data_IF_462275186106
#
_entry.id   IF_462275186106
#
_cell.length_a   1.000
_cell.length_b   1.000
_cell.length_c   1.000
_cell.angle_alpha   90.00
_cell.angle_beta   90.00
_cell.angle_gamma   90.00
#
_symmetry.space_group_name_H-M   'P 1'
#
loop_
_entity.id
_entity.type
_entity.pdbx_description
1 polymer ?
#
# COMPACT_ATOMS: atom_id res chain seq x y z
N UNK A 1 7.31 17.90 19.35
CA UNK A 1 8.16 16.62 19.58
C UNK A 1 8.03 16.03 17.66
N UNK A 2 9.32 15.70 17.33
CA UNK A 2 8.70 14.18 16.89
C UNK A 2 8.33 13.60 16.72
N UNK A 3 7.69 12.30 15.54
CA UNK A 3 6.75 11.33 16.36
C UNK A 3 8.24 10.05 16.31
N UNK A 4 8.07 9.44 17.71
CA UNK A 4 9.09 8.76 17.38
C UNK A 4 8.71 7.07 17.00
N UNK A 5 8.87 6.61 15.63
CA UNK A 5 8.68 5.64 14.75
C UNK A 5 8.85 3.97 15.34
N UNK A 6 8.08 3.39 15.71
CA UNK A 6 8.23 1.94 16.65
C UNK A 6 8.98 1.11 15.17
N UNK A 7 9.93 0.12 15.37
CA UNK A 7 10.41 -1.04 14.28
C UNK A 7 9.29 -2.29 14.62
N UNK A 8 8.47 -2.52 13.52
CA UNK A 8 7.78 -3.62 13.24
C UNK A 8 9.08 -5.09 12.53
N UNK A 9 8.96 -6.17 13.75
CA UNK A 9 9.72 -7.15 13.73
C UNK A 9 9.25 -8.54 13.74
N UNK A 10 9.60 -9.52 13.16
CA UNK A 10 8.92 -10.83 13.48
C UNK A 10 9.60 -11.63 12.96
N UNK A 11 9.83 -13.24 13.08
CA UNK A 11 10.11 -14.32 12.29
C UNK A 11 9.65 -14.55 11.34
N UNK A 12 9.82 -15.38 10.52
CA UNK A 12 9.21 -15.78 9.01
C UNK A 12 7.77 -16.70 9.81
N UNK A 13 6.39 -16.28 8.80
CA UNK A 13 5.37 -16.35 9.18
C UNK A 13 4.81 -15.56 9.98
N UNK A 14 5.38 -14.61 10.59
CA UNK A 14 4.93 -12.85 11.19
C UNK A 14 3.88 -12.60 10.40
N UNK A 15 2.91 -12.22 11.04
CA UNK A 15 2.30 -10.85 10.27
C UNK A 15 2.11 -9.24 11.26
N UNK A 16 2.17 -8.36 10.02
CA UNK A 16 1.64 -7.46 10.03
C UNK A 16 0.51 -7.06 9.76
N UNK A 17 -0.52 -6.29 10.18
CA UNK A 17 -1.68 -5.08 9.93
C UNK A 17 -1.80 -4.51 10.45
N UNK A 18 -1.71 -3.46 8.69
CA UNK A 18 -1.97 -2.17 8.95
C UNK A 18 -2.89 -1.51 8.13
N UNK A 19 -3.49 -0.30 8.96
CA UNK A 19 -4.71 0.42 7.93
C UNK A 19 -3.73 1.48 6.89
N UNK A 20 -4.65 1.37 5.59
CA UNK A 20 -4.22 1.74 4.63
C UNK A 20 -3.81 3.41 4.77
N UNK A 21 -4.36 4.12 6.25
CA UNK A 21 -3.86 5.48 6.54
C UNK A 21 -2.99 5.45 7.90
N UNK A 22 -1.83 4.42 7.91
CA UNK A 22 -1.08 4.54 8.56
C UNK A 22 0.37 5.13 8.61
N UNK A 23 0.61 5.76 9.06
CA UNK A 23 2.02 6.93 8.53
C UNK A 23 3.14 5.20 9.01
N UNK A 24 3.67 4.83 7.89
CA UNK A 24 4.56 3.70 7.63
C UNK A 24 5.98 4.10 6.90
N UNK A 25 7.25 2.85 6.66
CA UNK A 25 7.89 3.49 6.00
C UNK A 25 8.75 2.08 6.69
N UNK A 26 10.10 2.29 5.72
CA UNK A 26 11.03 1.34 6.44
C UNK A 26 12.28 2.09 6.00
N UNK A 27 13.60 1.50 6.80
CA UNK A 27 15.09 1.69 6.98
C UNK A 27 15.32 1.01 5.83
N UNK A 28 16.52 1.68 5.44
CA UNK A 28 17.59 0.65 4.79
C UNK A 28 17.73 -0.55 4.88
N UNK A 29 17.68 -1.46 4.06
CA UNK A 29 18.35 -2.74 3.86
C UNK A 29 20.15 -2.53 4.14
N UNK A 30 20.67 -2.83 5.21
CA UNK A 30 21.98 -2.95 5.51
C UNK A 30 22.66 -4.14 5.23
N UNK A 31 21.69 -5.37 5.28
CA UNK A 31 22.28 -6.52 5.11
C UNK A 31 22.60 -7.30 3.72
N UNK A 32 23.37 -8.45 3.90
CA UNK A 32 23.80 -9.01 2.63
C UNK A 32 22.73 -9.51 2.12
N UNK A 33 21.71 -10.16 2.81
CA UNK A 33 20.79 -10.89 2.01
C UNK A 33 19.48 -9.61 1.90
N UNK A 34 18.70 -9.93 0.70
CA UNK A 34 17.43 -9.40 0.61
C UNK A 34 15.76 -9.82 1.80
N UNK A 35 15.31 -8.09 2.12
CA UNK A 35 14.18 -8.36 3.26
C UNK A 35 13.16 -8.56 1.95
N UNK A 36 12.50 -9.89 1.68
CA UNK A 36 11.31 -10.17 0.99
C UNK A 36 10.19 -9.92 2.03
N UNK A 37 9.12 -9.33 1.16
CA UNK A 37 7.99 -9.21 2.19
C UNK A 37 6.93 -10.09 1.21
N UNK A 38 5.67 -10.74 1.50
CA UNK A 38 4.58 -10.48 0.91
C UNK A 38 3.34 -9.99 1.80
N UNK A 39 3.01 -8.95 0.59
CA UNK A 39 1.58 -8.13 0.87
C UNK A 39 0.85 -8.12 0.23
N UNK A 40 -0.33 -8.04 0.90
CA UNK A 40 -1.79 -8.10 0.52
C UNK A 40 -2.32 -7.50 0.81
N UNK A 41 -3.55 -6.66 -0.08
CA UNK A 41 -3.82 -5.03 0.31
C UNK A 41 -5.46 -5.80 0.32
N UNK A 42 -6.63 -5.82 1.08
CA UNK A 42 -8.00 -6.10 1.36
C UNK A 42 -8.42 -4.80 1.89
N UNK A 43 -9.69 -4.76 1.04
CA UNK A 43 -11.09 -3.72 0.97
C UNK A 43 -11.95 -4.33 0.86
N UNK A 44 -12.96 -3.31 1.49
CA UNK A 44 -14.68 -3.94 1.69
C UNK A 44 -14.90 -3.49 -0.27
N UNK A 45 -16.56 -4.35 -0.97
CA UNK A 45 -16.62 -4.57 -1.78
C UNK A 45 -16.95 -3.06 -2.38
N UNK A 46 -17.33 -2.35 -1.64
CA UNK A 46 -17.80 -1.29 -1.83
C UNK A 46 -16.91 0.32 -1.53
N UNK A 47 -15.61 -0.45 -1.56
CA UNK A 47 -14.63 0.67 -1.59
C UNK A 47 -13.66 0.48 -2.80
N UNK A 48 -14.33 1.74 -3.77
CA UNK A 48 -14.08 1.81 -5.16
C UNK A 48 -13.06 2.35 -5.13
N UNK A 49 -11.45 1.90 -6.53
CA UNK A 49 -10.26 2.05 -6.61
C UNK A 49 -10.82 3.76 -7.45
N UNK A 50 -10.07 4.56 -6.42
CA UNK A 50 -10.22 6.46 -7.49
C UNK A 50 -9.43 6.28 -8.54
N UNK A 51 -8.25 5.32 -9.00
CA UNK A 51 -7.36 5.36 -9.51
C UNK A 51 -6.96 3.61 -10.25
N UNK A 52 -6.27 3.77 -11.37
CA UNK A 52 -5.62 2.49 -11.48
C UNK A 52 -4.34 2.05 -10.35
N UNK A 53 -4.64 0.58 -10.27
CA UNK A 53 -4.12 0.02 -9.18
C UNK A 53 -2.55 0.12 -10.30
N UNK A 54 -1.12 0.88 -9.44
CA UNK A 54 -0.14 0.80 -10.19
C UNK A 54 0.81 -0.40 -10.11
N UNK A 55 -0.02 -1.81 -9.67
CA UNK A 55 0.77 -2.64 -10.09
C UNK A 55 -0.40 -3.65 -9.80
N UNK A 56 -1.00 -3.82 -11.22
CA UNK A 56 -2.15 -4.65 -11.93
C UNK A 56 -1.92 -6.11 -11.36
N UNK A 57 -2.76 -6.62 -11.28
CA UNK A 57 -2.69 -8.21 -10.96
C UNK A 57 -3.88 -9.09 -10.94
N UNK A 58 -3.84 -10.50 -11.50
CA UNK A 58 -4.84 -11.46 -11.45
C UNK A 58 -5.50 -11.69 -10.22
N UNK A 59 -5.32 -10.77 -9.16
CA UNK A 59 -6.11 -11.24 -7.70
C UNK A 59 -6.85 -9.67 -7.38
N UNK A 60 -6.77 -8.86 -8.27
CA UNK A 60 -7.53 -7.52 -8.09
C UNK A 60 -8.83 -7.58 -8.07
N UNK A 61 -9.88 -7.05 -6.90
CA UNK A 61 -11.16 -6.76 -7.05
C UNK A 61 -11.82 -8.59 -6.93
N UNK A 62 -11.15 -9.47 -6.01
CA UNK A 62 -11.27 -11.12 -5.71
C UNK A 62 -11.95 -10.55 -4.43
N UNK A 63 -13.16 -11.59 -4.54
CA UNK A 63 -13.77 -11.91 -2.97
C UNK A 63 -13.19 -12.83 -2.63
N UNK A 64 -12.67 -12.47 -1.62
CA UNK A 64 -12.07 -13.74 -0.57
C UNK A 64 -13.00 -14.26 0.51
N UNK A 65 -14.33 -13.11 1.09
CA UNK A 65 -15.31 -13.10 1.86
C UNK A 65 -16.29 -12.65 1.36
N UNK A 66 -17.47 -13.03 1.72
CA UNK A 66 -19.15 -12.17 1.58
C UNK A 66 -18.86 -12.49 -0.08
N UNK A 67 -20.25 -11.64 -0.51
CA UNK A 67 -20.49 -11.63 -1.95
C UNK A 67 -20.08 -10.10 -2.64
N UNK A 68 -20.75 -9.75 -3.82
CA UNK A 68 -20.44 -8.45 -3.98
C UNK A 68 -22.06 -7.69 -4.50
N UNK A 69 -22.09 -7.06 -3.96
CA UNK A 69 -23.16 -6.28 -3.27
C UNK A 69 -23.21 -4.72 -4.62
N UNK A 70 -22.62 -4.66 -5.23
CA UNK A 70 -23.29 -3.90 -6.54
C UNK A 70 -23.42 -2.18 -6.33
N UNK A 71 -23.09 -2.15 -4.55
CA UNK A 71 -24.06 -0.83 -3.99
C UNK A 71 -22.53 -0.48 -2.94
N UNK A 72 -22.53 1.15 -4.19
CA UNK A 72 -21.08 2.08 -3.03
C UNK A 72 -21.35 2.68 -1.83
N UNK A 73 -21.33 2.98 -0.78
CA UNK A 73 -21.27 3.82 0.39
C UNK A 73 -20.67 5.01 0.22
N UNK A 74 -21.11 6.09 0.14
CA UNK A 74 -20.89 7.32 -0.22
C UNK A 74 -20.66 8.45 0.41
N UNK A 75 -20.19 9.18 1.19
CA UNK A 75 -20.64 11.20 1.24
C UNK A 75 -19.94 12.01 -0.11
N UNK A 76 -20.25 12.97 0.02
CA UNK A 76 -19.90 14.20 -0.68
C UNK A 76 -18.36 14.70 -0.28
N UNK A 77 -17.60 14.40 -1.55
CA UNK A 77 -16.03 14.47 -1.28
C UNK A 77 -15.19 15.01 -2.54
N UNK A 78 -14.47 15.49 -2.24
CA UNK A 78 -13.17 16.25 -3.21
C UNK A 78 -11.71 15.65 -2.80
N UNK A 79 -11.23 15.04 -3.21
CA UNK A 79 -10.08 14.76 -3.42
C UNK A 79 -9.09 14.71 -4.88
N UNK A 80 -7.84 15.35 -4.94
CA UNK A 80 -6.89 15.65 -5.96
C UNK A 80 -6.27 14.03 -6.65
N UNK A 81 -6.83 13.59 -7.49
CA UNK A 81 -6.11 12.27 -7.87
C UNK A 81 -4.71 12.18 -8.33
N UNK A 82 -3.92 10.94 -7.64
CA UNK A 82 -2.93 10.41 -7.00
C UNK A 82 -2.16 10.19 -8.87
N UNK A 83 -0.98 10.69 -8.50
CA UNK A 83 -0.08 11.02 -9.81
C UNK A 83 0.25 9.47 -9.89
N UNK A 84 0.05 9.12 -11.14
CA UNK A 84 0.50 7.47 -11.68
C UNK A 84 2.04 7.23 -11.91
N UNK A 85 2.75 6.49 -11.02
CA UNK A 85 4.09 6.13 -11.00
C UNK A 85 4.52 5.72 -12.83
N UNK A 86 5.22 6.41 -13.58
CA UNK A 86 6.43 6.47 -14.76
C UNK A 86 7.08 5.17 -14.14
N UNK A 87 7.27 4.58 -13.09
CA UNK A 87 8.12 3.56 -13.18
C UNK A 87 7.50 2.63 -11.86
N UNK A 88 7.56 1.14 -12.23
CA UNK A 88 7.05 0.02 -11.37
C UNK A 88 7.88 -0.16 -9.95
N UNK A 89 8.60 0.63 -9.71
CA UNK A 89 9.43 0.63 -8.09
C UNK A 89 9.21 1.88 -7.69
N UNK A 90 8.87 2.08 -6.42
CA UNK A 90 8.82 3.33 -5.17
C UNK A 90 10.09 3.50 -4.88
N UNK A 91 11.01 2.63 -5.20
CA UNK A 91 12.63 3.22 -5.45
C UNK A 91 13.25 4.19 -6.46
N UNK A 92 12.59 3.42 -7.54
CA UNK A 92 12.92 4.02 -8.70
C UNK A 92 12.50 5.87 -8.55
N UNK A 93 10.89 5.75 -7.80
CA UNK A 93 10.49 7.14 -7.89
C UNK A 93 11.03 8.30 -6.76
N UNK A 94 11.89 7.43 -5.61
CA UNK A 94 12.37 7.96 -4.45
C UNK A 94 13.73 8.36 -5.22
N UNK A 95 14.68 8.00 -6.08
CA UNK A 95 15.57 8.60 -6.48
C UNK A 95 15.50 9.73 -7.42
N UNK A 96 14.19 10.32 -7.95
CA UNK A 96 13.75 11.23 -8.68
C UNK A 96 13.97 12.54 -7.58
N UNK A 97 13.46 12.33 -6.45
CA UNK A 97 13.37 13.46 -5.20
C UNK A 97 14.66 13.56 -4.50
N UNK A 98 15.87 13.05 -4.58
CA UNK A 98 17.00 13.54 -3.98
C UNK A 98 18.30 14.72 -4.44
N UNK A 99 17.52 15.58 -5.05
CA UNK A 99 18.24 16.42 -5.90
C UNK A 99 17.34 17.66 -5.96
N UNK A 100 15.83 17.79 -5.27
CA UNK A 100 15.48 19.04 -4.55
C UNK A 100 15.52 19.57 -3.59
#
# INVERSE_FOLDING_TARGET
MCPKGLTCTGPAGAVCLMHTRLLHGSKSNQSISPRTLFISVYSADDAVPLSPNPMPNRYEGLIVRGERKGRVRSIDYAVDLPQLPDTASFFDQQTKHQND
#
